data_IF_586340623773
#
_entry.id   IF_586340623773
#
_cell.length_a   1.000
_cell.length_b   1.000
_cell.length_c   1.000
_cell.angle_alpha   90.00
_cell.angle_beta   90.00
_cell.angle_gamma   90.00
#
_symmetry.space_group_name_H-M   'P 1'
#
loop_
_entity.id
_entity.type
_entity.pdbx_description
1 polymer ?
#
# COMPACT_ATOMS: atom_id res chain seq x y z
N UNK A 1 4.76 16.10 -10.63
CA UNK A 1 5.52 14.43 -9.77
C UNK A 1 5.21 13.78 -9.11
N UNK A 2 4.73 12.36 -8.94
CA UNK A 2 3.86 12.07 -7.86
C UNK A 2 4.88 11.43 -7.25
N UNK A 3 4.77 11.71 -5.66
CA UNK A 3 5.94 11.12 -4.77
C UNK A 3 6.42 10.47 -4.70
N UNK A 4 5.51 8.82 -4.86
CA UNK A 4 5.66 7.24 -5.47
C UNK A 4 7.26 7.10 -6.15
N UNK A 5 7.55 7.81 -7.28
CA UNK A 5 8.21 8.03 -7.85
C UNK A 5 9.76 8.46 -7.66
N UNK A 6 9.48 9.77 -6.97
CA UNK A 6 10.84 10.78 -6.28
C UNK A 6 11.30 10.20 -4.82
N UNK A 7 10.38 9.41 -3.73
CA UNK A 7 10.37 9.44 -2.99
C UNK A 7 11.62 8.09 -2.62
N UNK A 8 12.58 8.53 -1.67
CA UNK A 8 13.63 7.45 -1.54
C UNK A 8 13.57 6.55 0.11
N UNK A 9 12.28 7.42 0.71
CA UNK A 9 12.22 6.34 2.10
C UNK A 9 10.88 5.93 2.37
N UNK A 10 10.26 4.64 3.26
CA UNK A 10 9.28 4.56 3.21
C UNK A 10 8.11 5.54 4.36
N UNK A 11 7.16 5.55 3.93
CA UNK A 11 6.43 6.53 4.91
C UNK A 11 5.97 5.85 6.26
N UNK A 12 6.09 4.60 6.33
CA UNK A 12 5.99 4.01 7.94
C UNK A 12 6.93 3.74 8.59
N UNK A 13 8.65 3.46 8.05
CA UNK A 13 9.38 3.11 9.13
C UNK A 13 10.51 3.98 8.70
N UNK A 14 10.60 5.20 7.58
CA UNK A 14 12.20 5.89 7.47
C UNK A 14 13.01 4.70 6.57
N UNK A 15 13.06 3.82 6.11
CA UNK A 15 13.71 2.61 5.63
C UNK A 15 13.75 3.05 4.07
N UNK A 16 14.86 2.81 3.73
CA UNK A 16 15.16 3.31 2.10
C UNK A 16 14.69 2.11 0.83
N UNK A 17 14.15 2.55 0.09
CA UNK A 17 12.97 2.44 -0.78
C UNK A 17 13.75 1.81 -2.02
N UNK A 18 15.15 1.99 -2.05
CA UNK A 18 16.21 1.01 -3.12
C UNK A 18 15.67 -0.23 -3.37
N UNK A 19 15.29 -0.83 -1.91
CA UNK A 19 15.30 -2.52 -2.51
C UNK A 19 14.10 -2.80 -2.75
N UNK A 20 13.08 -2.15 -3.49
CA UNK A 20 11.94 -2.16 -3.51
C UNK A 20 10.65 -1.71 -2.81
N UNK A 21 9.98 -0.69 -3.46
CA UNK A 21 8.66 0.01 -3.25
C UNK A 21 7.42 -0.28 -3.58
N UNK A 22 6.06 -0.66 -2.57
CA UNK A 22 4.94 -0.61 -3.04
C UNK A 22 3.76 -0.07 -2.33
N UNK A 23 2.83 0.34 -3.01
CA UNK A 23 1.43 0.83 -2.27
C UNK A 23 1.57 -0.15 -0.95
N UNK A 24 0.69 0.64 0.23
CA UNK A 24 0.28 -0.10 0.84
C UNK A 24 -1.26 -0.96 0.35
N UNK A 25 -2.06 -1.98 1.07
CA UNK A 25 -3.04 -2.32 0.83
C UNK A 25 -4.07 -1.66 1.41
N UNK A 26 -3.48 -0.92 2.92
CA UNK A 26 -4.71 -0.32 3.50
C UNK A 26 -4.84 1.58 3.24
N UNK A 27 -4.22 1.74 2.49
CA UNK A 27 -3.97 3.24 2.07
C UNK A 27 -3.13 3.45 1.07
N UNK A 28 -2.56 5.02 0.93
CA UNK A 28 -1.73 5.31 -0.71
C UNK A 28 -0.46 5.53 0.15
N UNK A 29 -0.09 4.91 0.86
CA UNK A 29 1.26 4.81 1.53
C UNK A 29 2.08 4.29 0.94
N UNK A 30 3.55 4.87 0.37
CA UNK A 30 4.29 4.51 -0.03
C UNK A 30 5.87 3.64 0.69
N UNK A 31 5.48 2.69 0.73
CA UNK A 31 5.81 1.85 1.68
C UNK A 31 7.33 1.01 1.21
N UNK A 32 7.97 0.36 2.03
CA UNK A 32 9.20 -0.79 1.83
C UNK A 32 8.48 -2.06 1.52
N UNK A 33 9.05 -2.98 0.88
CA UNK A 33 8.66 -4.33 0.59
C UNK A 33 8.58 -5.27 2.44
N UNK A 34 9.48 -4.95 2.90
CA UNK A 34 9.22 -5.49 4.83
C UNK A 34 8.18 -4.90 5.16
N UNK A 35 7.80 -3.47 5.06
CA UNK A 35 6.28 -2.90 5.60
C UNK A 35 5.06 -3.40 5.20
N UNK A 36 5.64 -4.04 3.88
CA UNK A 36 4.17 -4.94 3.04
C UNK A 36 4.34 -6.33 3.87
N UNK A 37 5.25 -7.06 4.01
CA UNK A 37 5.09 -8.55 4.36
C UNK A 37 4.82 -8.33 5.51
N UNK A 38 5.01 -6.87 6.36
CA UNK A 38 4.32 -6.86 7.83
C UNK A 38 2.58 -6.88 7.44
N UNK A 39 2.36 -5.84 6.64
CA UNK A 39 0.88 -5.89 6.29
C UNK A 39 0.29 -6.83 6.06
N UNK A 40 1.15 -8.08 4.81
CA UNK A 40 0.09 -9.31 4.77
C UNK A 40 -0.13 -10.17 6.18
N UNK A 41 1.12 -9.81 7.19
CA UNK A 41 0.46 -10.48 8.30
C UNK A 41 -0.47 -9.78 9.33
N UNK A 42 -1.24 -8.81 8.63
CA UNK A 42 -2.38 -7.91 9.51
C UNK A 42 -3.61 -8.70 9.21
N UNK A 43 -4.30 -9.31 10.31
CA UNK A 43 -5.58 -9.89 10.39
C UNK A 43 -6.95 -9.60 9.10
N UNK A 44 -6.66 -7.99 8.70
CA UNK A 44 -7.58 -6.98 8.16
C UNK A 44 -6.91 -7.49 6.41
N UNK A 45 -5.70 -7.77 6.25
CA UNK A 45 -5.01 -8.10 5.17
C UNK A 45 -6.16 -8.18 3.84
N UNK A 46 -6.45 -9.62 4.28
CA UNK A 46 -7.34 -9.96 3.11
C UNK A 46 -8.96 -9.40 3.18
N UNK A 47 -9.13 -8.64 4.36
CA UNK A 47 -10.33 -7.26 4.13
C UNK A 47 -10.29 -6.52 3.62
N UNK A 48 -8.93 -5.72 3.14
CA UNK A 48 -8.43 -4.94 2.15
C UNK A 48 -8.20 -5.26 0.98
N UNK A 49 -7.35 -6.31 0.46
CA UNK A 49 -7.27 -6.88 -1.13
C UNK A 49 -8.89 -7.44 -1.52
N UNK A 50 -9.94 -8.08 -0.60
CA UNK A 50 -11.12 -7.85 -1.24
C UNK A 50 -12.22 -6.95 -1.59
N UNK A 51 -11.94 -5.79 -0.58
CA UNK A 51 -12.20 -4.14 -0.82
C UNK A 51 -11.91 -3.84 -2.04
N UNK A 52 -10.21 -4.20 -2.26
CA UNK A 52 -9.64 -3.62 -3.27
C UNK A 52 -10.23 -3.87 -4.78
N UNK A 53 -10.51 -5.55 -4.73
CA UNK A 53 -10.72 -6.51 -5.87
C UNK A 53 -12.48 -6.07 -5.98
N UNK A 54 -13.13 -5.53 -5.08
CA UNK A 54 -14.44 -5.07 -5.15
C UNK A 54 -15.02 -3.84 -5.92
N UNK A 55 -14.07 -3.06 -5.63
CA UNK A 55 -13.84 -1.56 -6.24
C UNK A 55 -13.27 -1.74 -7.49
N UNK A 56 -12.24 -2.23 -7.87
CA UNK A 56 -11.75 -2.70 -9.37
C UNK A 56 -13.27 -3.17 -10.16
N UNK A 57 -13.67 -3.97 -9.42
CA UNK A 57 -15.29 -4.99 -10.29
C UNK A 57 -16.36 -4.00 -10.36
N UNK A 58 -16.59 -2.92 -9.67
CA UNK A 58 -16.82 -1.62 -10.21
C UNK A 58 -16.67 -0.72 -11.30
N UNK A 59 -15.27 -0.97 -11.17
CA UNK A 59 -14.58 0.35 -12.57
C UNK A 59 -13.72 1.06 -11.40
N UNK A 60 -14.29 1.32 -9.90
CA UNK A 60 -13.61 1.92 -9.31
C UNK A 60 -11.81 1.65 -8.76
N UNK A 61 -10.56 2.02 -9.50
CA UNK A 61 -9.28 1.99 -9.55
C UNK A 61 -8.65 2.73 -8.72
N UNK A 62 -9.43 3.84 -8.47
CA UNK A 62 -9.16 4.72 -7.08
C UNK A 62 -9.46 4.13 -5.84
N UNK A 63 -9.54 3.29 -5.27
CA UNK A 63 -9.72 3.05 -3.75
C UNK A 63 -8.88 3.62 -2.76
N UNK A 64 -9.49 4.47 -1.88
CA UNK A 64 -8.22 5.16 -0.95
C UNK A 64 -8.02 3.90 0.54
N UNK A 65 -8.37 2.75 0.20
CA UNK A 65 -8.00 1.93 1.39
C UNK A 65 -8.72 1.97 2.42
N UNK A 66 -8.70 0.59 3.36
CA UNK A 66 -9.65 0.52 4.18
C UNK A 66 -9.38 0.85 5.60
N UNK A 67 -8.11 1.56 6.01
CA UNK A 67 -7.78 2.19 7.26
C UNK A 67 -6.86 3.63 6.46
N UNK A 68 -6.60 4.34 7.80
CA UNK A 68 -5.53 5.44 7.98
C UNK A 68 -4.68 5.63 8.28
#
# INVERSE_FOLDING_TARGET
MDKFFSQRHCDRCGGDLKGGRTMSMFNQDCICLDCKAKEKQDRDYEKAVQADIDEIKKGNYNFPGIRK
#
